data_IF_319553426124
#
_entry.id   IF_319553426124
#
_cell.length_a   1.000
_cell.length_b   1.000
_cell.length_c   1.000
_cell.angle_alpha   90.00
_cell.angle_beta   90.00
_cell.angle_gamma   90.00
#
_symmetry.space_group_name_H-M   'P 1'
#
loop_
_entity.id
_entity.type
_entity.pdbx_description
1 polymer ?
#
# COMPACT_ATOMS: atom_id res chain seq x y z
N UNK A 1 2.20 6.38 -43.16
CA UNK A 1 3.22 5.53 -42.78
C UNK A 1 2.59 5.15 -41.16
N UNK A 2 1.74 3.73 -41.46
CA UNK A 2 0.47 3.28 -39.77
C UNK A 2 1.90 1.88 -39.57
N UNK A 3 2.13 2.42 -38.32
CA UNK A 3 3.19 1.09 -37.76
C UNK A 3 1.90 -0.10 -38.16
N UNK A 4 2.31 -0.77 -38.16
CA UNK A 4 1.85 -2.66 -38.19
C UNK A 4 0.77 -2.58 -36.61
N UNK A 5 -0.13 -2.78 -36.68
CA UNK A 5 -0.74 -3.25 -34.98
C UNK A 5 -0.26 -3.42 -34.01
N UNK A 6 1.03 -4.71 -34.40
CA UNK A 6 1.83 -5.39 -33.83
C UNK A 6 3.12 -4.76 -32.99
N UNK A 7 3.79 -3.78 -33.57
CA UNK A 7 4.27 -2.48 -33.00
C UNK A 7 4.04 -1.68 -32.11
N UNK A 8 2.99 -1.40 -32.47
CA UNK A 8 1.65 -0.49 -31.41
C UNK A 8 1.82 -1.03 -30.59
N UNK A 9 1.08 -2.41 -29.99
CA UNK A 9 0.86 -3.64 -29.26
C UNK A 9 2.13 -3.60 -28.44
N UNK A 10 3.32 -3.59 -29.00
CA UNK A 10 4.40 -3.72 -28.29
C UNK A 10 5.07 -2.58 -27.49
N UNK A 11 4.98 -1.69 -28.34
CA UNK A 11 5.45 0.15 -27.39
C UNK A 11 4.17 0.22 -26.74
N UNK A 12 3.18 -0.03 -26.66
CA UNK A 12 1.97 -0.06 -25.32
C UNK A 12 2.47 -1.10 -23.83
N UNK A 13 2.89 -1.93 -24.21
CA UNK A 13 2.93 -3.30 -23.67
C UNK A 13 4.69 -2.09 -22.53
N UNK A 14 5.50 -1.99 -22.95
CA UNK A 14 6.56 -1.59 -23.07
C UNK A 14 5.82 -0.10 -21.86
N UNK A 15 5.23 0.66 -22.37
CA UNK A 15 4.80 1.95 -21.30
C UNK A 15 3.75 1.32 -19.55
N UNK A 16 3.46 0.19 -20.36
CA UNK A 16 2.46 -0.67 -19.12
C UNK A 16 3.65 -1.03 -18.21
N UNK A 17 4.73 -1.97 -18.88
CA UNK A 17 5.53 -2.34 -17.93
C UNK A 17 6.70 -0.97 -17.15
N UNK A 18 6.87 -0.20 -17.75
CA UNK A 18 7.25 1.06 -17.03
C UNK A 18 6.49 1.96 -15.97
N UNK A 19 5.32 1.57 -15.82
CA UNK A 19 4.28 2.10 -15.16
C UNK A 19 4.11 0.81 -14.06
N UNK A 20 3.90 -0.69 -14.43
CA UNK A 20 3.98 -1.31 -13.15
C UNK A 20 4.87 -1.45 -12.27
N UNK A 21 6.67 -1.43 -12.71
CA UNK A 21 7.78 -1.05 -12.05
C UNK A 21 7.35 0.25 -11.02
N UNK A 22 6.91 1.36 -11.88
CA UNK A 22 6.68 2.29 -10.76
C UNK A 22 5.69 2.25 -9.54
N UNK A 23 5.05 1.29 -9.87
CA UNK A 23 3.75 0.79 -8.90
C UNK A 23 4.40 -0.11 -8.27
N UNK A 24 5.23 -0.59 -8.29
CA UNK A 24 6.15 -2.07 -7.76
C UNK A 24 6.90 -1.15 -6.94
N UNK A 25 7.65 -0.18 -7.18
CA UNK A 25 8.98 0.71 -6.25
C UNK A 25 7.41 1.42 -4.69
N UNK A 26 6.37 2.35 -5.54
CA UNK A 26 5.69 2.96 -4.41
C UNK A 26 5.12 2.43 -3.79
N UNK A 27 4.84 0.71 -3.73
CA UNK A 27 4.58 -0.49 -3.34
C UNK A 27 5.12 -0.36 -1.57
N UNK A 28 6.57 -0.27 -2.25
CA UNK A 28 7.80 -0.85 -1.54
C UNK A 28 7.80 0.10 -0.42
N UNK A 29 7.87 1.00 -0.85
CA UNK A 29 7.96 2.96 -0.44
C UNK A 29 7.09 2.57 0.62
N UNK A 30 5.97 2.70 0.30
CA UNK A 30 4.53 2.38 0.72
C UNK A 30 4.60 1.54 2.54
N UNK A 31 5.11 0.43 2.17
CA UNK A 31 5.27 -0.70 3.27
C UNK A 31 6.80 -0.23 3.99
N UNK A 32 7.92 0.28 3.68
CA UNK A 32 8.83 0.62 4.63
C UNK A 32 8.26 2.04 5.41
N UNK A 33 7.45 3.10 4.72
CA UNK A 33 7.13 3.66 5.84
C UNK A 33 6.07 3.22 6.90
N UNK A 34 5.52 2.08 6.26
CA UNK A 34 3.88 1.60 7.49
C UNK A 34 4.71 0.73 8.35
N UNK A 35 6.10 0.31 8.19
CA UNK A 35 6.93 -0.33 9.35
C UNK A 35 7.44 0.59 10.10
N UNK A 36 8.22 1.94 9.68
CA UNK A 36 8.26 2.98 10.46
C UNK A 36 7.37 2.84 11.29
N UNK A 37 5.97 3.41 10.41
CA UNK A 37 5.13 3.64 11.72
C UNK A 37 4.79 2.97 12.65
N UNK A 38 4.78 1.23 12.53
CA UNK A 38 5.11 0.30 13.81
C UNK A 38 5.88 0.29 14.79
N UNK A 39 7.43 1.08 14.73
CA UNK A 39 7.87 1.07 15.45
C UNK A 39 8.20 2.03 16.07
N UNK A 40 7.15 3.64 15.37
CA UNK A 40 6.92 4.18 16.67
C UNK A 40 5.23 4.35 17.45
N UNK A 41 4.20 3.59 16.71
CA UNK A 41 3.73 3.04 17.11
C UNK A 41 3.96 1.95 18.13
N UNK A 42 4.75 1.04 18.72
CA UNK A 42 5.26 -0.07 19.53
C UNK A 42 5.85 0.81 20.50
N UNK A 43 6.69 1.91 20.18
CA UNK A 43 7.30 2.79 21.15
C UNK A 43 6.56 3.30 22.64
N UNK A 44 5.26 3.64 22.08
CA UNK A 44 4.52 4.87 22.06
C UNK A 44 3.38 3.81 22.89
N UNK A 45 2.81 2.90 22.87
CA UNK A 45 2.01 1.76 23.21
C UNK A 45 1.01 2.23 22.15
N UNK A 46 1.03 2.66 21.09
CA UNK A 46 -0.03 3.30 20.53
C UNK A 46 -1.10 2.26 19.83
N UNK A 47 -2.05 1.68 19.56
CA UNK A 47 -2.85 0.75 19.60
C UNK A 47 -2.76 0.72 17.98
N UNK A 48 -2.24 -0.61 17.61
CA UNK A 48 -2.34 -1.08 15.83
C UNK A 48 -2.95 -0.44 15.14
N UNK A 49 -4.39 -0.49 15.17
CA UNK A 49 -5.32 -0.29 14.58
C UNK A 49 -6.37 1.20 14.56
N UNK A 50 -5.99 1.86 13.68
CA UNK A 50 -6.64 3.56 13.56
C UNK A 50 -7.81 3.41 12.62
N UNK A 51 -9.00 3.25 13.19
CA UNK A 51 -9.99 3.45 11.82
C UNK A 51 -10.26 4.62 10.83
N UNK A 52 -10.04 6.04 11.71
CA UNK A 52 -10.02 6.87 11.29
C UNK A 52 -9.07 7.34 10.52
N UNK A 53 -7.84 6.73 10.46
CA UNK A 53 -6.72 6.74 9.35
C UNK A 53 -7.01 6.04 8.15
N UNK A 54 -7.58 4.42 8.03
CA UNK A 54 -7.90 3.60 7.03
C UNK A 54 -9.46 4.43 6.36
N UNK A 55 -10.33 5.50 7.13
CA UNK A 55 -11.52 5.80 6.36
C UNK A 55 -10.45 7.29 5.53
N UNK A 56 -9.96 7.67 6.00
CA UNK A 56 -9.21 8.87 5.17
C UNK A 56 -8.63 8.38 3.91
N UNK A 57 -7.85 7.32 4.23
CA UNK A 57 -7.08 6.31 2.51
C UNK A 57 -7.95 6.30 2.02
N UNK A 58 -9.55 5.57 2.28
CA UNK A 58 -10.36 5.22 1.16
C UNK A 58 -10.93 6.55 0.68
N UNK A 59 -11.64 7.32 1.23
CA UNK A 59 -12.10 8.62 1.20
C UNK A 59 -11.18 9.44 -0.02
N UNK A 60 -9.76 9.30 0.36
CA UNK A 60 -9.17 9.68 -0.87
C UNK A 60 -8.77 8.93 -1.99
N UNK A 61 -8.87 7.53 -1.72
CA UNK A 61 -8.95 6.55 -3.35
C UNK A 61 -10.33 6.86 -3.76
N UNK A 62 -11.28 7.44 -3.38
CA UNK A 62 -12.83 7.50 -3.95
C UNK A 62 -12.95 9.10 -5.03
N UNK A 63 -12.12 9.88 -3.64
CA UNK A 63 -12.39 10.82 -4.99
C UNK A 63 -11.31 11.42 -5.55
N UNK A 64 -10.16 10.98 -5.58
CA UNK A 64 -9.20 10.47 -7.07
C UNK A 64 -10.06 9.44 -8.40
N UNK A 65 -10.25 8.49 -7.43
CA UNK A 65 -11.26 7.75 -9.01
C UNK A 65 -12.42 8.54 -9.31
N UNK A 66 -12.99 9.41 -8.87
CA UNK A 66 -14.11 10.25 -9.02
C UNK A 66 -13.83 11.68 -10.11
N UNK A 67 -12.65 11.82 -9.75
CA UNK A 67 -11.31 12.85 -10.36
C UNK A 67 -11.16 12.41 -11.73
N UNK A 68 -10.50 11.26 -11.94
CA UNK A 68 -9.86 10.87 -12.95
C UNK A 68 -10.62 9.54 -14.04
N UNK A 69 -11.78 9.85 -13.66
CA UNK A 69 -13.47 9.02 -14.08
C UNK A 69 -13.25 7.48 -13.64
N UNK A 70 -12.20 6.64 -12.79
CA UNK A 70 -12.14 5.49 -12.53
C UNK A 70 -13.27 5.18 -11.84
N UNK A 71 -13.05 3.72 -11.41
CA UNK A 71 -13.74 2.89 -10.60
C UNK A 71 -14.03 3.01 -9.20
N UNK A 72 -14.70 3.89 -8.52
CA UNK A 72 -14.63 4.04 -7.03
C UNK A 72 -14.56 2.68 -6.49
N UNK A 73 -15.38 1.74 -6.72
CA UNK A 73 -14.91 0.54 -5.89
C UNK A 73 -13.48 -0.46 -6.42
N UNK A 74 -13.29 -0.03 -7.54
CA UNK A 74 -11.54 -0.68 -7.83
C UNK A 74 -10.58 0.01 -7.62
N UNK A 75 -10.53 1.15 -6.70
CA UNK A 75 -9.81 2.03 -5.99
C UNK A 75 -9.99 1.52 -4.44
N UNK A 76 -11.01 1.96 -4.01
CA UNK A 76 -11.25 0.92 -2.70
C UNK A 76 -10.98 -0.10 -2.61
N UNK A 77 -10.83 -1.14 -3.25
CA UNK A 77 -10.53 -2.54 -3.38
C UNK A 77 -9.09 -2.17 -3.41
N UNK A 78 -8.32 -1.98 -4.18
CA UNK A 78 -6.84 -1.89 -4.08
C UNK A 78 -6.38 -1.37 -2.85
N UNK A 79 -6.96 -0.56 -2.17
CA UNK A 79 -6.54 0.00 -0.93
C UNK A 79 -6.83 -1.11 0.32
N UNK A 80 -8.10 -1.53 0.05
CA UNK A 80 -8.42 -2.25 0.95
C UNK A 80 -6.95 -3.72 1.24
N UNK A 81 -6.74 -4.11 -0.04
CA UNK A 81 -5.65 -5.11 -0.42
C UNK A 81 -4.17 -4.34 0.61
N UNK A 82 -3.93 -2.76 0.02
CA UNK A 82 -2.91 -2.73 0.26
C UNK A 82 -2.79 -1.99 2.32
N UNK A 83 -3.81 -1.86 2.72
CA UNK A 83 -4.47 -1.61 4.03
C UNK A 83 -4.01 -3.24 5.18
N UNK A 84 -4.56 -3.78 4.53
CA UNK A 84 -4.68 -5.10 5.11
C UNK A 84 -2.90 -5.90 5.23
N UNK A 85 -2.00 -5.57 3.97
CA UNK A 85 -0.54 -6.00 4.17
C UNK A 85 -0.04 -5.28 4.88
N UNK A 86 -0.44 -3.83 5.07
CA UNK A 86 0.75 -2.92 6.34
C UNK A 86 -0.16 -3.59 7.55
N UNK A 87 -1.22 -3.71 7.57
CA UNK A 87 -1.40 -4.21 8.79
C UNK A 87 -0.94 -5.69 9.22
N UNK A 88 -0.51 -6.14 8.82
CA UNK A 88 0.61 -7.65 8.60
C UNK A 88 1.43 -7.56 8.80
N UNK A 89 2.23 -6.56 8.42
CA UNK A 89 4.08 -6.11 8.74
C UNK A 89 3.67 -5.69 10.11
N UNK A 90 2.99 -4.89 10.40
CA UNK A 90 2.94 -3.85 11.51
C UNK A 90 2.60 -4.73 12.54
N UNK A 91 1.96 -5.75 12.37
CA UNK A 91 1.55 -7.17 13.69
C UNK A 91 2.73 -7.45 13.83
N UNK A 92 3.50 -8.04 13.19
CA UNK A 92 4.66 -8.35 12.86
C UNK A 92 5.57 -8.02 13.79
N UNK A 93 5.86 -6.52 13.42
CA UNK A 93 6.75 -5.79 14.36
C UNK A 93 6.43 -5.17 15.85
N UNK A 94 5.27 -5.28 16.12
CA UNK A 94 4.82 -5.20 17.03
C UNK A 94 5.12 -6.40 18.04
N UNK A 95 4.48 -7.53 17.90
CA UNK A 95 4.87 -8.93 18.20
C UNK A 95 5.98 -8.93 18.26
N UNK A 96 6.99 -9.03 17.44
CA UNK A 96 8.59 -9.61 17.73
C UNK A 96 9.14 -8.55 19.10
N UNK A 97 8.44 -7.36 18.95
CA UNK A 97 9.00 -6.53 20.34
C UNK A 97 8.77 -7.35 21.91
N UNK A 98 7.69 -8.10 21.89
CA UNK A 98 7.12 -9.12 23.16
C UNK A 98 7.57 -10.16 23.62
N UNK A 99 8.42 -10.83 22.89
CA UNK A 99 9.01 -12.07 23.34
C UNK A 99 10.37 -11.95 23.86
N UNK A 100 10.56 -10.64 24.22
CA UNK A 100 12.26 -10.67 24.53
C UNK A 100 11.84 -10.16 26.27
N UNK A 101 10.62 -9.93 26.64
CA UNK A 101 10.19 -9.57 27.79
C UNK A 101 10.20 -10.58 29.18
N UNK A 102 10.12 -11.78 28.93
CA UNK A 102 9.74 -12.94 29.83
C UNK A 102 11.22 -13.77 29.87
N UNK A 103 12.10 -13.52 30.05
CA UNK A 103 13.56 -14.56 30.45
C UNK A 103 14.04 -13.38 31.38
N UNK A 104 13.81 -13.07 32.47
CA UNK A 104 14.55 -12.03 33.41
C UNK A 104 13.76 -11.78 34.62
N UNK A 105 13.29 -13.01 35.42
CA UNK A 105 13.02 -13.03 36.86
C UNK A 105 13.74 -14.13 37.57
#
# INVERSE_FOLDING_TARGET
>A
MTEEPDTQLTSLRAELDAIDARLLENIRDRIEVCSRVALVKREYDIPMMQPDRVGVVQERARDFARTHAMSEDFLVGVYELLIGEACRVEDLIIDAGTSVGERGR
#
